data_IF_674710899567
#
_entry.id   IF_674710899567
#
_cell.length_a   1.000
_cell.length_b   1.000
_cell.length_c   1.000
_cell.angle_alpha   90.00
_cell.angle_beta   90.00
_cell.angle_gamma   90.00
#
_symmetry.space_group_name_H-M   'P 1'
#
loop_
_entity.id
_entity.type
_entity.pdbx_description
1 polymer ?
#
# COMPACT_ATOMS: atom_id res chain seq x y z
N UNK A 1 -9.79 12.23 23.14
CA UNK A 1 -8.71 11.49 23.23
C UNK A 1 -7.25 12.31 22.47
N UNK A 2 -6.52 13.26 23.58
CA UNK A 2 -5.68 13.63 22.71
C UNK A 2 -4.57 13.07 21.76
N UNK A 3 -3.72 13.06 21.31
CA UNK A 3 -2.79 12.34 21.07
C UNK A 3 -1.70 13.60 21.46
N UNK A 4 -0.41 13.16 21.94
CA UNK A 4 0.82 13.75 21.73
C UNK A 4 1.67 13.80 20.39
N UNK A 5 1.98 14.51 19.73
CA UNK A 5 3.25 13.81 19.23
C UNK A 5 4.29 14.55 19.42
N UNK A 6 5.29 13.68 19.92
CA UNK A 6 6.89 13.89 20.24
C UNK A 6 7.90 13.87 19.42
N UNK A 7 8.41 14.88 18.94
CA UNK A 7 9.35 14.56 17.51
C UNK A 7 10.87 14.75 18.18
N UNK A 8 11.92 14.02 17.89
CA UNK A 8 13.40 13.66 18.27
C UNK A 8 14.35 14.21 17.45
N UNK A 9 14.42 15.41 17.39
CA UNK A 9 15.76 16.13 16.64
C UNK A 9 16.68 14.73 16.54
N UNK A 10 17.20 14.55 15.67
CA UNK A 10 18.31 13.27 15.48
C UNK A 10 19.89 14.29 15.43
N UNK A 11 19.61 15.45 14.89
CA UNK A 11 21.57 16.22 15.65
C UNK A 11 22.28 15.95 14.09
N UNK A 12 21.78 15.41 12.92
CA UNK A 12 22.75 15.30 11.71
C UNK A 12 22.61 16.30 10.90
N UNK A 13 23.02 17.00 10.52
CA UNK A 13 23.36 18.26 8.80
C UNK A 13 24.15 18.04 8.24
N UNK A 14 24.15 17.04 7.41
CA UNK A 14 24.60 16.79 6.01
C UNK A 14 23.26 17.33 4.69
N UNK A 15 23.49 18.37 4.32
CA UNK A 15 22.88 18.61 2.95
C UNK A 15 21.73 18.21 2.25
N UNK A 16 20.67 17.46 3.00
CA UNK A 16 19.10 16.89 2.16
C UNK A 16 18.75 17.75 3.20
N UNK A 17 17.28 17.76 2.72
CA UNK A 17 15.91 18.16 3.82
C UNK A 17 15.43 17.05 4.76
N UNK A 18 15.28 17.55 6.01
CA UNK A 18 15.01 16.85 7.06
C UNK A 18 13.88 15.81 6.61
N UNK A 19 14.38 14.74 7.06
CA UNK A 19 13.54 13.10 7.29
C UNK A 19 12.48 13.34 7.98
N UNK A 20 11.03 13.62 7.90
CA UNK A 20 10.69 13.22 9.14
C UNK A 20 9.69 11.76 9.54
N UNK A 21 10.50 11.44 10.19
CA UNK A 21 9.98 9.75 10.47
C UNK A 21 8.65 10.08 11.77
N UNK A 22 7.29 10.48 10.72
CA UNK A 22 6.36 9.94 12.03
C UNK A 22 5.88 8.67 12.00
N UNK A 23 5.70 7.81 13.31
CA UNK A 23 4.70 6.92 13.58
C UNK A 23 3.31 7.10 13.98
N UNK A 24 2.96 6.43 13.21
CA UNK A 24 1.59 6.41 13.54
C UNK A 24 0.81 4.78 14.09
N UNK A 25 0.33 5.09 15.27
CA UNK A 25 -0.30 3.82 15.56
C UNK A 25 -1.66 3.94 14.87
N UNK A 26 -2.10 3.32 14.41
CA UNK A 26 -3.68 3.48 13.94
C UNK A 26 -4.28 2.79 14.77
N UNK A 27 -6.03 3.15 15.23
CA UNK A 27 -6.38 2.19 15.98
C UNK A 27 -6.99 0.76 15.56
N UNK A 28 -6.62 -0.23 16.03
CA UNK A 28 -7.29 -1.56 16.01
C UNK A 28 -8.95 -1.50 16.00
N UNK A 29 -8.96 -1.50 14.62
CA UNK A 29 -10.12 -1.51 14.04
C UNK A 29 -10.72 -2.99 14.88
N UNK A 30 -11.52 -3.21 15.72
CA UNK A 30 -11.73 -4.70 16.24
C UNK A 30 -12.31 -5.43 14.90
N UNK A 31 -11.81 -6.12 13.63
CA UNK A 31 -12.48 -6.62 12.53
C UNK A 31 -13.42 -7.55 13.39
N UNK A 32 -14.99 -7.32 12.58
CA UNK A 32 -15.72 -8.37 13.14
C UNK A 32 -15.52 -9.41 12.66
N UNK A 33 -15.78 -10.91 13.43
CA UNK A 33 -15.49 -11.92 12.68
C UNK A 33 -15.87 -12.59 11.46
N UNK A 34 -14.47 -12.51 10.27
CA UNK A 34 -14.88 -13.31 9.02
C UNK A 34 -14.98 -14.59 9.30
N UNK A 35 -16.30 -14.90 8.70
CA UNK A 35 -16.72 -16.73 8.61
C UNK A 35 -15.73 -16.75 7.45
N UNK A 36 -14.78 -18.37 7.59
CA UNK A 36 -14.07 -18.64 6.97
C UNK A 36 -14.80 -19.26 5.75
N UNK A 37 -14.90 -19.12 4.35
CA UNK A 37 -15.67 -19.30 3.52
C UNK A 37 -15.31 -20.76 3.58
N UNK A 38 -16.03 -22.03 3.31
CA UNK A 38 -15.67 -23.38 3.86
C UNK A 38 -15.31 -24.15 2.55
N UNK A 39 -14.23 -24.69 2.76
CA UNK A 39 -13.78 -25.86 1.67
C UNK A 39 -12.54 -25.49 0.86
N UNK A 40 -11.91 -24.23 0.87
CA UNK A 40 -10.92 -24.19 0.08
C UNK A 40 -9.51 -22.95 0.97
N UNK A 41 -8.42 -23.84 1.34
CA UNK A 41 -7.51 -22.47 2.42
C UNK A 41 -7.47 -21.58 1.35
N UNK A 42 -8.22 -20.78 1.45
CA UNK A 42 -8.59 -19.49 1.19
C UNK A 42 -8.31 -18.25 1.86
N UNK A 43 -7.26 -17.44 1.62
CA UNK A 43 -6.95 -16.19 2.74
C UNK A 43 -8.43 -15.51 3.03
N UNK A 44 -8.37 -15.35 4.57
CA UNK A 44 -9.42 -14.60 4.99
C UNK A 44 -9.72 -13.23 4.55
N UNK A 45 -10.74 -12.60 3.78
CA UNK A 45 -11.18 -11.29 3.90
C UNK A 45 -11.60 -10.59 5.03
N UNK A 46 -11.29 -9.25 4.92
CA UNK A 46 -11.35 -8.02 6.15
C UNK A 46 -12.70 -7.17 5.68
N UNK A 47 -12.62 -6.50 4.38
CA UNK A 47 -13.33 -5.76 4.27
C UNK A 47 -13.98 -5.93 2.67
N UNK A 48 -14.70 -5.32 2.28
CA UNK A 48 -15.13 -4.72 0.73
C UNK A 48 -14.26 -3.54 0.17
N UNK A 49 -13.31 -3.44 -0.84
CA UNK A 49 -13.13 -2.07 -1.05
C UNK A 49 -13.83 -1.31 -1.68
N UNK A 50 -14.29 -0.42 -1.28
CA UNK A 50 -15.00 0.79 -2.44
C UNK A 50 -14.39 2.25 -2.72
N UNK A 51 -13.43 2.48 -2.77
CA UNK A 51 -12.77 3.32 -3.14
C UNK A 51 -12.45 3.16 -4.74
N UNK A 52 -11.96 3.73 -5.45
CA UNK A 52 -12.05 4.26 -6.67
C UNK A 52 -10.50 4.07 -6.59
N UNK A 53 -10.06 3.14 -7.78
CA UNK A 53 -8.58 3.03 -8.10
C UNK A 53 -8.11 3.47 -9.65
N UNK A 54 -7.10 3.53 -10.42
CA UNK A 54 -6.61 3.78 -10.91
C UNK A 54 -7.62 5.63 -11.83
N UNK A 55 -7.69 6.48 -11.29
CA UNK A 55 -8.89 7.77 -11.44
C UNK A 55 -7.91 8.73 -11.79
N UNK A 56 -6.21 8.81 -11.97
CA UNK A 56 -5.45 9.57 -12.08
C UNK A 56 -4.37 8.87 -12.65
N UNK A 57 -4.44 9.50 -13.99
CA UNK A 57 -3.96 9.42 -15.17
C UNK A 57 -2.33 9.58 -15.72
N UNK A 58 -2.02 10.45 -14.43
CA UNK A 58 -0.76 10.85 -14.12
C UNK A 58 0.18 9.95 -13.50
N UNK A 59 0.01 8.70 -13.13
CA UNK A 59 0.64 7.87 -12.36
C UNK A 59 0.22 6.28 -12.59
N UNK A 60 0.62 5.22 -13.19
CA UNK A 60 0.76 3.77 -13.27
C UNK A 60 1.49 3.18 -12.14
N UNK A 61 1.10 2.08 -11.99
CA UNK A 61 1.74 1.16 -11.33
C UNK A 61 1.38 -0.33 -11.75
N UNK A 62 2.63 -1.08 -11.84
CA UNK A 62 2.95 -2.38 -12.68
C UNK A 62 3.84 -3.27 -12.11
N UNK A 63 3.60 -4.60 -12.06
CA UNK A 63 4.70 -5.60 -11.67
C UNK A 63 5.50 -5.82 -12.82
N UNK A 64 7.04 -5.42 -12.16
CA UNK A 64 7.92 -6.14 -13.04
C UNK A 64 8.63 -7.39 -12.79
N UNK A 65 7.92 -8.35 -11.91
CA UNK A 65 7.66 -9.52 -11.42
C UNK A 65 6.79 -9.68 -10.32
N UNK A 66 6.20 -11.03 -9.66
CA UNK A 66 5.64 -11.56 -8.89
C UNK A 66 5.50 -12.92 -8.80
N UNK A 67 5.43 -13.08 -7.11
CA UNK A 67 5.16 -14.67 -6.58
C UNK A 67 4.15 -14.95 -5.90
N UNK A 68 4.51 -15.60 -4.97
CA UNK A 68 2.85 -15.98 -4.28
C UNK A 68 3.65 -15.27 -2.90
N UNK A 69 4.47 -14.73 -2.60
CA UNK A 69 5.03 -14.12 -1.46
C UNK A 69 5.08 -12.66 -1.20
N UNK A 70 5.77 -12.33 -2.75
CA UNK A 70 5.98 -10.70 -2.76
C UNK A 70 6.63 -10.34 -4.59
N UNK A 71 6.68 -9.55 -4.75
CA UNK A 71 7.26 -8.94 -6.01
C UNK A 71 8.07 -7.46 -6.36
N UNK A 72 8.16 -6.91 -7.50
CA UNK A 72 8.53 -5.67 -7.63
C UNK A 72 7.91 -5.05 -7.87
N UNK A 73 7.01 -3.97 -7.92
CA UNK A 73 6.57 -2.87 -8.44
C UNK A 73 7.65 -1.98 -8.69
N UNK A 74 6.99 -1.30 -10.11
CA UNK A 74 6.81 0.16 -11.04
C UNK A 74 6.35 0.55 -10.54
N UNK A 75 6.29 2.17 -9.74
CA UNK A 75 5.58 3.12 -10.14
C UNK A 75 6.11 4.08 -10.82
N UNK A 76 5.35 4.42 -11.62
CA UNK A 76 5.82 5.38 -12.90
C UNK A 76 5.24 6.58 -13.21
N UNK A 77 5.99 7.79 -12.73
CA UNK A 77 5.37 9.30 -12.91
C UNK A 77 5.04 9.59 -14.10
N UNK A 78 3.88 9.69 -14.76
CA UNK A 78 3.44 10.24 -16.85
C UNK A 78 3.10 11.68 -16.51
N UNK A 79 2.82 12.16 -14.74
CA UNK A 79 2.05 13.86 -14.95
C UNK A 79 3.80 14.59 -15.05
N UNK A 80 3.31 15.96 -15.16
CA UNK A 80 3.88 17.15 -15.05
C UNK A 80 4.91 17.56 -14.24
N UNK A 81 4.41 17.15 -12.94
CA UNK A 81 5.34 17.03 -11.72
C UNK A 81 6.04 16.16 -10.86
N UNK A 82 6.17 16.69 -9.84
CA UNK A 82 6.83 15.56 -8.87
C UNK A 82 5.42 14.98 -8.28
N UNK A 83 5.46 13.59 -7.82
CA UNK A 83 4.36 12.83 -7.17
C UNK A 83 5.00 12.45 -5.42
N UNK A 84 4.37 12.22 -4.94
CA UNK A 84 4.67 11.42 -3.71
C UNK A 84 4.48 9.95 -3.16
N UNK A 85 4.93 9.07 -2.92
CA UNK A 85 4.44 7.44 -2.42
C UNK A 85 4.65 7.03 -1.06
N UNK A 86 4.23 6.36 -0.14
CA UNK A 86 4.77 5.85 1.14
C UNK A 86 5.05 4.33 1.01
N UNK A 87 5.17 3.90 1.80
CA UNK A 87 5.46 2.57 1.93
C UNK A 87 4.01 1.47 1.82
N UNK A 88 2.76 2.24 2.60
CA UNK A 88 1.68 1.31 2.42
C UNK A 88 1.37 0.52 0.85
N UNK A 89 0.71 -0.55 1.07
CA UNK A 89 -0.10 -1.33 0.03
C UNK A 89 -0.95 -2.23 0.87
N UNK A 90 -2.14 -2.50 0.07
CA UNK A 90 -3.19 -3.76 0.42
C UNK A 90 -2.89 -4.63 -0.43
N UNK A 91 -2.89 -5.93 -0.13
CA UNK A 91 -3.65 -7.35 -0.79
C UNK A 91 -5.08 -7.62 -1.16
N UNK A 92 -5.80 -7.62 -2.09
CA UNK A 92 -6.80 -7.80 -2.42
C UNK A 92 -7.00 -8.88 -3.28
N UNK A 93 -8.59 -9.95 -2.64
CA UNK A 93 -8.98 -10.67 -3.62
C UNK A 93 -10.21 -10.59 -4.15
N UNK A 94 -10.39 -10.94 -5.58
CA UNK A 94 -11.63 -10.87 -6.11
C UNK A 94 -12.78 -12.28 -5.78
N UNK A 95 -13.73 -11.86 -5.18
CA UNK A 95 -14.68 -12.38 -4.49
C UNK A 95 -16.08 -12.31 -5.65
N UNK A 96 -16.67 -13.05 -6.59
CA UNK A 96 -17.97 -13.21 -7.59
C UNK A 96 -18.00 -11.66 -7.49
N UNK A 97 -16.98 -11.17 -8.39
CA UNK A 97 -16.44 -9.80 -9.37
C UNK A 97 -16.03 -9.05 -8.23
N UNK A 98 -16.25 -8.85 -6.90
CA UNK A 98 -16.04 -7.55 -6.04
C UNK A 98 -14.30 -7.92 -5.63
N UNK A 99 -13.95 -6.52 -4.75
CA UNK A 99 -12.62 -6.80 -4.50
C UNK A 99 -12.82 -6.59 -2.83
N UNK A 100 -11.93 -7.12 -2.07
CA UNK A 100 -12.02 -7.67 -0.82
C UNK A 100 -10.39 -7.70 -0.09
N UNK A 101 -10.23 -6.90 1.11
CA UNK A 101 -9.07 -6.56 1.02
C UNK A 101 -8.70 -8.22 2.42
N UNK A 102 -7.39 -8.59 1.99
CA UNK A 102 -6.91 -9.55 2.55
C UNK A 102 -6.74 -9.29 4.15
N UNK A 103 -7.41 -10.26 5.26
CA UNK A 103 -7.29 -10.08 6.58
C UNK A 103 -5.62 -10.78 6.74
N UNK A 104 -5.11 -10.10 7.68
CA UNK A 104 -3.61 -9.94 8.03
C UNK A 104 -3.59 -11.32 9.19
N UNK A 105 -2.65 -11.59 8.56
CA UNK A 105 -2.26 -12.88 10.13
C UNK A 105 -0.90 -12.77 10.86
N UNK A 106 -0.76 -11.22 11.35
CA UNK A 106 -0.45 -10.90 12.29
C UNK A 106 -0.86 -9.73 12.83
N UNK A 107 -0.46 -9.57 14.13
CA UNK A 107 -1.14 -8.45 14.73
C UNK A 107 -0.59 -7.11 14.87
N UNK A 108 -1.20 -6.23 15.61
CA UNK A 108 -0.48 -4.57 15.18
C UNK A 108 0.55 -4.55 13.70
N UNK A 109 -0.01 -4.61 13.09
CA UNK A 109 0.48 -4.12 11.42
C UNK A 109 0.71 -2.59 12.30
N UNK A 110 2.01 -2.07 11.42
CA UNK A 110 1.88 -0.48 11.42
C UNK A 110 3.21 -0.75 10.01
N UNK A 111 2.64 0.64 9.11
CA UNK A 111 3.26 1.08 7.78
C UNK A 111 4.61 2.38 8.44
N UNK A 112 5.48 2.48 8.21
CA UNK A 112 6.44 3.27 8.34
C UNK A 112 5.72 4.21 7.33
N UNK A 113 5.89 5.63 8.02
CA UNK A 113 5.05 7.10 7.33
C UNK A 113 5.87 7.63 6.56
N UNK A 114 6.60 7.18 6.12
CA UNK A 114 7.61 7.89 5.41
C UNK A 114 7.11 8.26 3.59
N UNK A 115 7.57 9.40 3.52
CA UNK A 115 7.19 10.30 1.77
C UNK A 115 8.64 9.60 0.80
N UNK A 116 8.65 9.32 -0.10
CA UNK A 116 9.06 9.04 -1.04
C UNK A 116 9.43 10.30 -2.40
N UNK A 117 9.70 10.55 -2.56
CA UNK A 117 9.65 11.46 -3.73
C UNK A 117 9.42 10.43 -5.04
N UNK A 118 8.64 11.07 -5.70
CA UNK A 118 8.80 10.34 -7.30
C UNK A 118 8.65 10.91 -8.69
N UNK A 119 10.14 11.84 -8.86
CA UNK A 119 10.09 13.02 -9.77
C UNK A 119 9.60 12.72 -10.92
N UNK A 120 8.58 13.72 -12.04
CA UNK A 120 8.38 14.11 -13.06
C UNK A 120 8.92 13.07 -13.83
N UNK A 121 8.52 12.28 -14.27
CA UNK A 121 8.71 11.07 -15.66
C UNK A 121 9.29 10.15 -15.39
N UNK A 122 9.78 10.21 -14.22
CA UNK A 122 10.51 9.00 -13.45
C UNK A 122 9.89 7.87 -13.18
N UNK A 123 10.60 6.50 -12.73
CA UNK A 123 9.93 5.32 -12.69
C UNK A 123 10.72 4.96 -11.32
N UNK A 124 9.85 4.85 -10.15
CA UNK A 124 10.37 3.73 -9.30
C UNK A 124 9.79 2.34 -8.81
N UNK A 125 11.24 1.79 -8.75
CA UNK A 125 11.14 -0.26 -8.75
C UNK A 125 10.91 -0.10 -6.70
N UNK A 126 10.09 -0.30 -6.33
CA UNK A 126 9.94 -0.66 -4.89
C UNK A 126 9.35 -2.49 -4.88
N UNK A 127 10.55 -3.16 -4.26
CA UNK A 127 10.62 -4.48 -3.78
C UNK A 127 9.45 -4.74 -2.75
N UNK A 128 8.77 -5.40 -2.72
CA UNK A 128 7.84 -6.21 -1.95
C UNK A 128 7.52 -7.02 -1.20
N UNK A 129 7.68 -7.29 -0.05
CA UNK A 129 7.08 -9.13 0.37
C UNK A 129 5.79 -8.92 1.43
N UNK A 130 4.90 -9.68 0.85
CA UNK A 130 3.71 -9.66 1.80
C UNK A 130 3.85 -10.99 2.52
N UNK A 131 4.72 -11.65 2.82
CA UNK A 131 4.49 -13.20 3.05
C UNK A 131 4.29 -12.99 4.98
N UNK A 132 4.78 -11.71 4.94
CA UNK A 132 4.88 -11.68 6.83
C UNK A 132 3.60 -11.01 7.13
N UNK A 133 2.99 -10.53 6.42
CA UNK A 133 1.42 -9.49 6.65
C UNK A 133 0.13 -10.56 5.88
N UNK A 134 0.71 -11.46 4.89
CA UNK A 134 -0.90 -12.22 4.65
C UNK A 134 -0.63 -13.48 4.39
N UNK A 135 0.75 -14.02 5.16
CA UNK A 135 0.82 -15.22 4.49
C UNK A 135 1.83 -15.33 2.65
N UNK A 136 1.64 -16.71 2.24
CA UNK A 136 1.94 -17.39 1.05
C UNK A 136 0.46 -17.19 0.14
N UNK A 137 0.46 -16.21 -0.73
CA UNK A 137 -1.00 -16.00 -1.40
C UNK A 137 -1.24 -17.76 -2.31
N UNK A 138 -2.71 -18.05 -2.08
CA UNK A 138 -2.88 -19.32 -2.46
C UNK A 138 -3.46 -19.12 -4.33
N UNK A 139 -3.58 -20.01 -5.50
CA UNK A 139 -3.94 -19.63 -6.59
C UNK A 139 -5.11 -18.73 -6.28
N UNK A 140 -4.89 -17.85 -6.96
CA UNK A 140 -6.80 -17.26 -7.25
C UNK A 140 -6.34 -15.64 -8.14
N UNK A 141 -7.12 -14.72 -7.88
CA UNK A 141 -7.03 -13.49 -8.70
C UNK A 141 -7.11 -12.08 -7.57
N UNK A 142 -5.89 -11.77 -7.66
CA UNK A 142 -5.77 -10.70 -6.85
C UNK A 142 -5.29 -9.19 -7.30
N UNK A 143 -5.16 -8.23 -6.53
CA UNK A 143 -4.95 -6.63 -6.96
C UNK A 143 -3.60 -6.66 -5.63
N UNK A 144 -2.69 -5.98 -5.67
CA UNK A 144 -2.15 -5.15 -5.26
C UNK A 144 -2.58 -3.58 -5.21
N UNK A 145 -3.14 -3.06 -4.24
CA UNK A 145 -3.33 -1.03 -3.92
C UNK A 145 -2.10 -0.67 -3.13
N UNK A 146 -1.50 -0.07 -3.69
CA UNK A 146 -0.96 1.57 -3.12
C UNK A 146 -1.70 2.89 -3.40
N UNK A 147 -0.55 3.73 -2.45
CA UNK A 147 -1.57 5.32 -2.57
C UNK A 147 -0.40 6.01 -3.32
N UNK A 148 -0.40 7.27 -4.17
CA UNK A 148 0.25 8.28 -4.44
C UNK A 148 -0.55 9.29 -4.30
N UNK A 149 0.16 10.42 -3.50
CA UNK A 149 0.02 11.98 -3.33
C UNK A 149 0.20 12.90 -4.76
N UNK A 150 -0.75 13.56 -5.53
CA UNK A 150 0.00 14.45 -6.40
C UNK A 150 0.04 15.63 -5.16
N UNK A 151 0.96 15.79 -4.67
CA UNK A 151 1.81 16.87 -3.78
C UNK A 151 1.84 17.95 -4.09
N UNK A 152 1.28 19.22 -3.82
CA UNK A 152 1.75 20.93 -3.97
C UNK A 152 2.10 21.46 -3.39
N UNK A 153 1.73 20.97 -1.73
CA UNK A 153 2.40 21.67 -0.50
C UNK A 153 1.73 21.27 1.03
N UNK A 154 2.58 21.78 2.04
CA UNK A 154 2.10 20.62 3.30
C UNK A 154 0.52 21.13 2.95
N UNK A 155 -0.11 20.34 3.37
CA UNK A 155 -1.52 20.45 3.50
C UNK A 155 -1.89 20.65 2.27
N UNK A 156 -1.78 20.31 1.13
CA UNK A 156 -2.19 20.50 -0.16
C UNK A 156 -1.88 19.41 -1.23
N UNK A 157 -2.69 18.39 -1.15
CA UNK A 157 -2.43 17.23 -2.05
C UNK A 157 -3.71 16.83 -2.20
N UNK A 158 -3.44 15.63 -3.23
CA UNK A 158 -4.26 15.04 -3.57
C UNK A 158 -4.00 13.14 -3.93
N UNK A 159 -4.98 12.71 -3.17
CA UNK A 159 -4.60 11.28 -2.80
C UNK A 159 -5.24 10.32 -3.82
N UNK A 160 -4.60 9.60 -4.53
CA UNK A 160 -5.17 8.80 -5.00
C UNK A 160 -4.56 7.19 -5.00
N UNK A 161 -5.41 6.22 -5.40
CA UNK A 161 -4.99 4.93 -5.59
C UNK A 161 -4.97 4.26 -6.72
N UNK A 162 -3.55 3.23 -7.06
CA UNK A 162 -2.90 2.98 -7.93
C UNK A 162 -3.50 1.18 -7.76
N UNK A 163 -3.92 0.59 -8.61
CA UNK A 163 -3.98 -0.78 -8.30
C UNK A 163 -3.18 -1.65 -9.44
N UNK A 164 -3.09 -2.72 -9.39
CA UNK A 164 -2.65 -3.95 -10.42
C UNK A 164 -2.89 -4.83 -10.12
N UNK A 165 -3.13 -5.67 -10.46
CA UNK A 165 -4.08 -6.69 -10.85
C UNK A 165 -3.26 -8.29 -11.39
N UNK A 166 -2.59 -9.07 -11.24
CA UNK A 166 -1.80 -10.27 -10.82
C UNK A 166 -3.03 -11.75 -10.80
N UNK A 167 -2.48 -12.65 -10.89
CA UNK A 167 -3.14 -14.13 -10.87
C UNK A 167 -1.58 -15.30 -9.95
N UNK A 168 -2.24 -15.59 -9.21
CA UNK A 168 -1.19 -16.64 -8.49
C UNK A 168 -1.68 -18.10 -9.33
N UNK A 169 -1.06 -18.66 -10.40
CA UNK A 169 -1.27 -20.24 -10.40
C UNK A 169 -0.71 -21.23 -9.53
N UNK A 170 -1.26 -22.36 -10.20
CA UNK A 170 -1.10 -23.45 -9.27
C UNK A 170 0.32 -24.38 -9.97
#
# INVERSE_FOLDING_TARGET
QHITISMKDTGETESHMPIYEAVYLQPIVKVGEAKPLQGLNLPSVREHWTEEVNTFDGAELIFAKYTDIGGDLELINHSDRDLQYGEWFDIQRKVEGEWYSLSYVIENLAFHQVAYLLPMGETSIKPITWEWMYGKLPPGEYRIVTEVDDYRAPGDFDKYYLAEEFEIMQ
#
